data_IF_272674368831
#
_entry.id   IF_272674368831
#
_cell.length_a   1.000
_cell.length_b   1.000
_cell.length_c   1.000
_cell.angle_alpha   90.00
_cell.angle_beta   90.00
_cell.angle_gamma   90.00
#
_symmetry.space_group_name_H-M   'P 1'
#
loop_
_entity.id
_entity.type
_entity.pdbx_description
1 polymer ?
#
# COMPACT_ATOMS: atom_id res chain seq x y z
N UNK A 1 -4.87 -12.11 -7.84
CA UNK A 1 -3.66 -11.81 -7.17
C UNK A 1 -4.07 -10.77 -6.41
N UNK A 2 -4.26 -10.85 -4.93
CA UNK A 2 -4.68 -10.27 -4.23
C UNK A 2 -3.68 -9.31 -3.04
N UNK A 3 -4.05 -8.08 -3.13
CA UNK A 3 -2.58 -7.21 -2.00
C UNK A 3 -3.54 -6.66 -1.62
N UNK A 4 -3.37 -6.52 -0.36
CA UNK A 4 -3.90 -5.89 1.04
C UNK A 4 -3.06 -4.99 1.33
N UNK A 5 -3.19 -3.47 1.75
CA UNK A 5 -2.52 -2.43 2.70
C UNK A 5 -3.33 -2.12 4.10
N UNK A 6 -3.25 -2.83 4.92
CA UNK A 6 -3.88 -2.25 6.39
C UNK A 6 -3.62 -0.79 6.70
N UNK A 7 -3.10 -0.12 6.37
CA UNK A 7 -3.03 1.41 6.49
C UNK A 7 -4.48 2.34 6.01
N UNK A 8 -4.32 1.95 4.89
CA UNK A 8 -5.62 2.25 3.76
C UNK A 8 -7.02 1.49 3.88
N UNK A 9 -6.76 0.16 4.11
CA UNK A 9 -7.66 -1.13 4.19
C UNK A 9 -8.17 -0.98 2.50
N UNK A 10 -7.38 -0.57 1.38
CA UNK A 10 -7.16 -0.55 0.28
C UNK A 10 -6.82 -2.32 -0.38
N UNK A 11 -7.35 -2.97 -1.39
CA UNK A 11 -7.41 -4.14 -1.63
C UNK A 11 -7.01 -4.28 -3.21
N UNK A 12 -5.77 -4.55 -3.65
CA UNK A 12 -5.44 -4.35 -5.34
C UNK A 12 -5.75 -5.46 -6.10
N UNK A 13 -6.17 -6.40 -6.63
CA UNK A 13 -6.73 -7.52 -7.54
C UNK A 13 -6.38 -6.98 -8.94
N UNK A 14 -4.97 -7.99 -9.28
CA UNK A 14 -4.97 -8.28 -10.54
C UNK A 14 -5.04 -9.49 -11.21
N UNK A 15 -5.27 -10.23 -12.34
CA UNK A 15 -4.82 -11.44 -12.56
C UNK A 15 -4.05 -11.71 -13.76
N UNK A 16 -3.12 -12.94 -13.46
CA UNK A 16 -2.50 -12.89 -14.69
C UNK A 16 -2.48 -13.04 -16.02
N UNK A 17 -1.78 -12.32 -16.78
CA UNK A 17 -2.50 -12.19 -17.99
C UNK A 17 -3.26 -11.27 -18.53
N UNK A 18 -3.78 -10.74 -17.86
CA UNK A 18 -5.21 -9.55 -17.50
C UNK A 18 -4.16 -8.02 -17.74
N UNK A 19 -4.95 -7.19 -18.56
CA UNK A 19 -4.39 -5.69 -18.58
C UNK A 19 -5.32 -5.31 -17.56
N UNK A 20 -6.08 -5.48 -16.63
CA UNK A 20 -6.63 -4.37 -15.21
C UNK A 20 -6.46 -4.56 -14.38
N UNK A 21 -6.39 -3.92 -13.03
CA UNK A 21 -6.27 -3.20 -12.33
C UNK A 21 -7.74 -2.81 -11.53
N UNK A 22 -8.27 -3.71 -10.24
CA UNK A 22 -9.36 -3.43 -9.41
C UNK A 22 -9.27 -2.98 -8.06
N UNK A 23 -9.45 -2.19 -7.88
CA UNK A 23 -9.07 -1.52 -6.73
C UNK A 23 -10.51 -1.47 -5.47
N UNK A 24 -10.76 -1.67 -3.91
CA UNK A 24 -11.35 -2.52 -3.45
C UNK A 24 -11.09 -1.91 -2.23
N UNK A 25 -12.29 -1.53 -1.12
CA UNK A 25 -12.11 -1.20 0.52
C UNK A 25 -12.64 -2.32 0.95
N UNK A 26 -11.79 -2.56 1.99
CA UNK A 26 -12.27 -3.53 3.32
C UNK A 26 -12.73 -2.32 4.42
N UNK A 27 -14.41 -2.75 4.46
CA UNK A 27 -15.41 -2.17 5.67
C UNK A 27 -15.47 -3.18 6.82
N UNK A 28 -15.81 -2.43 7.83
CA UNK A 28 -16.54 -3.18 8.79
C UNK A 28 -17.83 -3.57 8.87
N UNK A 29 -18.52 -3.27 7.77
CA UNK A 29 -20.37 -3.63 7.48
C UNK A 29 -20.72 -3.85 6.14
N UNK A 30 -21.20 -4.39 6.25
CA UNK A 30 -22.44 -4.80 4.93
C UNK A 30 -22.24 -4.15 3.61
N UNK A 31 -21.55 -3.75 2.40
CA UNK A 31 -21.10 -5.13 1.93
C UNK A 31 -19.91 -4.81 2.36
N UNK A 32 -18.73 -5.72 2.64
CA UNK A 32 -17.57 -5.71 3.89
C UNK A 32 -16.48 -5.70 2.50
N UNK A 33 -16.75 -5.45 1.86
CA UNK A 33 -15.90 -5.15 0.73
C UNK A 33 -16.33 -4.39 -0.64
N UNK A 34 -15.79 -3.31 -0.75
CA UNK A 34 -16.88 -1.99 -1.76
C UNK A 34 -15.84 -2.21 -3.03
N UNK A 35 -16.11 -2.04 -4.13
CA UNK A 35 -15.20 -1.49 -5.51
C UNK A 35 -15.08 -0.02 -5.07
N UNK A 36 -13.38 0.29 -5.20
CA UNK A 36 -13.06 2.27 -5.29
C UNK A 36 -12.81 2.25 -6.41
N UNK A 37 -12.30 1.38 -7.60
CA UNK A 37 -11.40 1.98 -8.98
C UNK A 37 -11.12 0.71 -9.56
N UNK A 38 -11.30 0.94 -10.92
CA UNK A 38 -10.76 0.24 -11.91
C UNK A 38 -10.19 0.93 -13.05
N UNK A 39 -8.93 0.26 -13.37
CA UNK A 39 -7.89 0.74 -14.31
C UNK A 39 -7.69 -0.35 -15.53
N UNK A 40 -7.81 0.09 -16.52
CA UNK A 40 -7.29 -0.47 -17.10
C UNK A 40 -5.54 -0.38 -17.72
N UNK A 41 -4.76 -1.48 -17.62
CA UNK A 41 -3.19 -1.07 -17.98
C UNK A 41 -2.68 -1.42 -19.46
N UNK A 42 -1.92 -1.01 -19.80
CA UNK A 42 -1.36 -0.77 -20.99
C UNK A 42 -0.90 -1.75 -21.68
N UNK A 43 -0.42 -2.88 -20.80
CA UNK A 43 0.04 -4.26 -21.06
C UNK A 43 -0.43 -5.18 -19.97
N UNK A 44 -0.09 -6.21 -20.68
CA UNK A 44 -0.33 -7.90 -19.64
C UNK A 44 0.20 -8.17 -18.24
N UNK A 45 -0.29 -8.15 -17.45
CA UNK A 45 0.13 -8.41 -15.59
C UNK A 45 0.79 -10.16 -16.02
N UNK A 46 2.10 -9.61 -15.57
CA UNK A 46 2.70 -11.31 -15.54
C UNK A 46 3.04 -11.67 -14.28
N UNK A 47 3.01 -10.26 -13.24
CA UNK A 47 3.46 -10.61 -11.96
C UNK A 47 3.00 -9.37 -11.46
N UNK A 48 2.59 -9.10 -9.80
CA UNK A 48 2.67 -7.83 -9.20
C UNK A 48 2.99 -7.39 -7.58
N UNK A 49 3.44 -6.59 -7.01
CA UNK A 49 3.63 -6.61 -5.86
C UNK A 49 3.24 -5.32 -5.39
N UNK A 50 2.88 -4.99 -4.01
CA UNK A 50 2.94 -3.59 -3.48
C UNK A 50 4.36 -3.32 -3.10
N UNK A 51 4.57 -1.55 -3.15
CA UNK A 51 5.41 -1.03 -2.46
C UNK A 51 5.61 -0.89 -1.53
N UNK A 52 6.44 -0.53 -1.29
CA UNK A 52 7.17 -0.06 1.20
C UNK A 52 6.33 1.28 0.67
N UNK A 53 5.69 1.93 2.04
CA UNK A 53 4.86 2.46 2.40
C UNK A 53 5.86 3.70 2.51
N UNK A 54 7.21 3.57 3.01
CA UNK A 54 8.40 4.29 3.20
C UNK A 54 8.41 5.05 2.22
N UNK A 55 8.20 4.53 0.64
CA UNK A 55 9.02 5.06 -0.34
C UNK A 55 7.86 6.35 -1.00
N UNK A 56 6.66 6.40 -0.21
CA UNK A 56 5.78 7.72 -0.94
C UNK A 56 5.91 8.36 -1.11
N UNK A 57 5.64 9.29 -2.15
CA UNK A 57 5.66 10.82 -2.14
C UNK A 57 4.12 11.33 -1.75
N UNK A 58 4.90 11.39 -0.26
CA UNK A 58 3.36 11.65 0.64
C UNK A 58 2.73 13.19 0.24
N UNK A 59 3.80 13.88 -0.13
CA UNK A 59 3.44 15.26 -0.65
C UNK A 59 2.30 15.56 -2.03
N UNK A 60 2.02 14.44 -2.57
CA UNK A 60 1.10 13.83 -3.96
C UNK A 60 -0.11 13.69 -3.81
N UNK A 61 0.10 13.34 -2.33
CA UNK A 61 -1.27 12.10 -2.33
C UNK A 61 -1.43 10.84 -2.05
N UNK A 62 -0.14 10.56 -2.41
CA UNK A 62 0.30 9.43 -3.01
C UNK A 62 -0.04 8.09 -1.91
N UNK A 63 -0.87 7.25 -1.31
CA UNK A 63 -1.19 6.41 -0.46
C UNK A 63 -0.71 5.06 -0.57
N UNK A 64 -0.09 4.80 -1.66
CA UNK A 64 0.53 3.33 -1.90
C UNK A 64 1.00 3.43 -3.71
N UNK A 65 1.88 2.45 -3.70
CA UNK A 65 2.37 2.36 -4.99
C UNK A 65 2.49 0.68 -5.39
N UNK A 66 1.49 0.20 -6.28
CA UNK A 66 1.73 -1.22 -6.74
C UNK A 66 2.43 -1.13 -8.07
N UNK A 67 3.23 -2.29 -8.25
CA UNK A 67 4.19 -2.56 -9.35
C UNK A 67 4.04 -3.45 -10.09
N UNK A 68 3.59 -3.75 -11.22
CA UNK A 68 3.19 -4.52 -11.94
C UNK A 68 4.13 -4.90 -13.04
N UNK A 69 4.71 -6.35 -13.07
CA UNK A 69 5.18 -7.15 -13.75
C UNK A 69 5.15 -7.07 -14.97
N UNK A 70 5.37 -6.59 -16.55
CA UNK A 70 5.17 -6.93 -18.04
C UNK A 70 6.33 -7.84 -18.68
N UNK A 71 5.96 -7.87 -19.57
CA UNK A 71 6.93 -8.45 -20.55
C UNK A 71 8.57 -8.05 -20.84
N UNK A 72 8.64 -6.67 -20.51
CA UNK A 72 9.78 -5.78 -20.86
C UNK A 72 10.14 -5.26 -20.01
N UNK A 73 9.63 -4.35 -18.54
CA UNK A 73 9.31 -3.75 -17.63
C UNK A 73 8.84 -4.01 -16.37
N UNK A 74 9.46 -3.18 -15.30
CA UNK A 74 8.41 -3.49 -13.87
C UNK A 74 7.89 -2.34 -13.98
N UNK A 75 6.60 -1.47 -14.20
CA UNK A 75 5.60 -0.42 -14.26
C UNK A 75 5.26 0.17 -12.81
N UNK A 76 5.85 1.21 -12.10
CA UNK A 76 4.99 1.55 -11.18
C UNK A 76 3.35 1.94 -11.59
N UNK A 77 2.62 1.95 -10.64
CA UNK A 77 1.06 2.50 -10.86
C UNK A 77 0.85 3.06 -9.00
N UNK A 78 1.06 4.69 -9.21
CA UNK A 78 0.64 4.84 -8.02
C UNK A 78 -0.57 4.93 -7.75
N UNK A 79 -1.01 5.15 -6.59
CA UNK A 79 -2.36 5.50 -6.02
C UNK A 79 -2.67 6.71 -5.36
N UNK A 80 -2.91 7.71 -6.10
CA UNK A 80 -2.97 8.76 -5.83
C UNK A 80 -4.87 8.74 -5.07
N UNK A 81 -4.64 9.70 -3.61
CA UNK A 81 -5.81 10.42 -3.47
C UNK A 81 -5.52 11.64 -3.62
N UNK A 82 -7.08 12.02 -4.37
CA UNK A 82 -7.12 13.64 -5.09
C UNK A 82 -7.27 14.40 -3.91
N UNK A 83 -6.13 15.57 -3.83
CA UNK A 83 -6.78 16.70 -2.78
C UNK A 83 -7.35 17.95 -3.64
N UNK A 84 -7.79 19.13 -2.62
CA UNK A 84 -7.71 20.15 -3.16
C UNK A 84 -6.48 21.27 -3.64
N UNK A 85 -5.35 20.76 -2.36
CA UNK A 85 -3.87 20.89 -2.15
C UNK A 85 -3.30 20.30 -2.14
N UNK A 86 -1.77 20.01 -2.08
CA UNK A 86 -0.94 19.50 -1.99
C UNK A 86 0.19 19.97 -1.20
N UNK A 87 -0.15 21.47 -0.71
CA UNK A 87 0.96 22.28 -0.55
C UNK A 87 1.46 22.00 0.94
N UNK A 88 0.41 21.25 1.32
CA UNK A 88 0.48 20.66 2.92
C UNK A 88 0.33 19.49 3.27
N UNK A 89 0.98 18.45 4.44
CA UNK A 89 1.15 17.43 4.76
C UNK A 89 -0.56 17.30 4.82
N UNK A 90 -1.04 16.11 4.50
CA UNK A 90 -2.08 15.03 4.69
C UNK A 90 -2.15 14.20 5.42
N UNK A 91 -2.22 14.53 7.35
CA UNK A 91 -1.56 13.53 8.04
C UNK A 91 -3.39 12.31 8.30
N UNK A 92 -4.37 12.89 7.44
CA UNK A 92 -5.41 11.75 7.36
C UNK A 92 -5.41 10.82 6.25
N UNK A 93 -4.59 10.81 5.96
CA UNK A 93 -4.02 9.79 4.47
C UNK A 93 -3.16 8.99 4.50
N UNK A 94 -2.44 9.30 6.12
CA UNK A 94 -1.19 8.10 6.30
C UNK A 94 -1.08 8.12 7.79
N UNK A 95 -2.05 7.15 8.46
CA UNK A 95 -1.80 6.80 9.63
C UNK A 95 -0.19 6.14 9.81
N UNK A 96 -0.01 5.59 11.27
CA UNK A 96 1.43 5.60 11.52
C UNK A 96 1.86 3.94 10.77
N UNK A 97 2.29 3.77 10.64
CA UNK A 97 2.78 2.83 9.76
C UNK A 97 3.60 1.71 10.02
N UNK A 98 4.00 0.63 9.59
CA UNK A 98 4.93 -0.60 10.04
C UNK A 98 6.32 -0.20 9.98
N UNK A 99 6.94 0.17 11.05
CA UNK A 99 8.92 0.38 11.39
C UNK A 99 9.41 -0.39 10.48
N UNK A 100 10.91 -0.24 10.22
CA UNK A 100 11.68 -1.49 9.55
C UNK A 100 12.06 -2.40 10.86
N UNK A 101 12.07 -2.20 12.23
CA UNK A 101 12.81 -3.15 12.83
C UNK A 101 11.57 -3.89 13.66
N UNK A 102 11.81 -5.07 13.43
CA UNK A 102 11.66 -6.40 14.08
C UNK A 102 10.89 -6.19 15.48
N UNK A 103 9.80 -7.07 15.98
CA UNK A 103 9.17 -6.87 17.55
C UNK A 103 10.12 -7.78 18.06
N UNK A 104 10.63 -9.20 17.96
CA UNK A 104 11.22 -9.64 18.39
C UNK A 104 12.21 -10.59 18.01
N UNK A 105 13.15 -10.96 18.14
CA UNK A 105 13.71 -11.82 17.17
C UNK A 105 13.48 -13.52 16.65
N UNK A 106 13.78 -14.11 16.12
CA UNK A 106 13.40 -15.40 15.58
C UNK A 106 13.47 -16.23 16.61
N UNK A 107 14.63 -16.14 17.64
CA UNK A 107 14.68 -17.28 18.60
C UNK A 107 13.94 -17.10 19.86
N UNK A 108 13.05 -15.50 20.12
CA UNK A 108 11.66 -15.46 20.54
C UNK A 108 10.64 -15.97 20.47
N UNK A 109 10.24 -15.26 18.92
CA UNK A 109 9.19 -15.79 18.30
C UNK A 109 9.47 -17.25 18.26
N UNK A 110 9.90 -17.61 18.14
CA UNK A 110 9.78 -19.53 18.05
C UNK A 110 9.41 -19.86 19.63
N UNK A 111 9.47 -19.31 20.73
CA UNK A 111 9.31 -19.07 21.99
C UNK A 111 8.47 -18.89 22.41
N UNK A 112 7.29 -18.44 21.15
CA UNK A 112 5.98 -18.06 21.62
C UNK A 112 5.48 -15.98 21.55
N UNK A 113 6.81 -15.44 22.01
CA UNK A 113 6.91 -14.15 21.81
C UNK A 113 6.01 -13.70 20.37
N UNK A 114 4.68 -13.02 20.48
CA UNK A 114 4.25 -11.97 19.51
C UNK A 114 4.07 -10.56 19.90
N UNK A 115 5.58 -9.98 20.02
CA UNK A 115 5.76 -8.66 19.70
C UNK A 115 5.66 -8.35 19.00
N UNK A 116 4.55 -6.82 18.77
CA UNK A 116 3.97 -6.20 17.56
C UNK A 116 5.10 -5.62 16.29
N UNK A 117 5.44 -5.22 15.49
CA UNK A 117 6.50 -4.26 15.23
C UNK A 117 6.61 -3.10 15.47
N UNK A 118 7.11 -2.08 16.19
CA UNK A 118 6.86 -1.02 15.82
C UNK A 118 6.24 0.35 15.03
N UNK A 119 5.75 0.98 15.10
CA UNK A 119 4.88 1.70 14.28
C UNK A 119 6.06 3.07 13.90
N UNK A 120 5.51 4.11 13.02
CA UNK A 120 5.92 5.06 12.31
C UNK A 120 5.43 6.15 11.93
N UNK A 121 5.18 7.34 12.07
CA UNK A 121 5.20 8.53 11.11
C UNK A 121 5.42 8.91 9.89
N UNK A 122 4.50 8.67 8.92
CA UNK A 122 4.96 9.06 7.77
C UNK A 122 5.16 10.61 7.57
N UNK A 123 4.67 11.44 8.12
CA UNK A 123 4.34 12.83 8.57
C UNK A 123 5.55 13.01 9.22
N UNK A 124 6.12 14.13 8.95
CA UNK A 124 7.41 14.43 9.22
C UNK A 124 8.73 13.83 9.90
N UNK A 125 9.72 14.42 9.12
CA UNK A 125 11.50 14.31 9.10
C UNK A 125 12.11 14.65 10.78
N UNK A 126 12.30 13.27 11.27
CA UNK A 126 12.35 13.44 12.46
C UNK A 126 13.78 12.65 12.07
N UNK A 127 14.32 13.47 11.10
CA UNK A 127 15.99 13.82 11.11
C UNK A 127 16.18 15.44 10.73
N UNK A 128 16.13 16.25 11.83
CA UNK A 128 17.21 17.27 11.91
C UNK A 128 17.04 18.05 13.27
#
# INVERSE_FOLDING_TARGET
MPFYDRDTKLVFLVGKGTNKLFLAEFQSKTPFLSPVYEMAMAEQNLGACMGSKHNLNVMSGEVDTFYQLTKHSILPVPCIVPRRSYRDFHPDLYPDTRGKEAGCSSSEWLKGSDVPVGLFSLGVIDLL
#
